data_IF_605558616425
#
_entry.id   IF_605558616425
#
_cell.length_a   1.000
_cell.length_b   1.000
_cell.length_c   1.000
_cell.angle_alpha   90.00
_cell.angle_beta   90.00
_cell.angle_gamma   90.00
#
_symmetry.space_group_name_H-M   'P 1'
#
loop_
_entity.id
_entity.type
_entity.pdbx_description
1 polymer ?
2 non-polymer ?
3 water ?
#
# COMPACT_ATOMS: atom_id res chain seq x y z
N UNK A 1 4.72 -8.41 -31.82
CA UNK A 1 4.11 -7.09 -31.41
C UNK A 1 3.84 -7.04 -29.90
N UNK A 2 4.79 -6.46 -29.16
CA UNK A 2 4.67 -6.20 -27.72
C UNK A 2 4.88 -4.70 -27.45
N UNK A 3 4.26 -4.15 -26.39
CA UNK A 3 4.51 -2.75 -26.03
C UNK A 3 5.96 -2.52 -25.59
N UNK A 4 6.48 -1.36 -25.94
CA UNK A 4 7.87 -1.03 -25.63
C UNK A 4 8.14 -0.85 -24.13
N UNK A 5 7.12 -0.40 -23.39
CA UNK A 5 7.15 -0.27 -21.94
C UNK A 5 5.84 -0.78 -21.34
N UNK A 6 5.94 -1.39 -20.16
CA UNK A 6 4.74 -1.69 -19.35
C UNK A 6 5.07 -1.38 -17.90
N UNK A 7 4.04 -0.96 -17.17
CA UNK A 7 4.12 -0.74 -15.74
C UNK A 7 2.75 -1.09 -15.15
N UNK A 8 2.67 -2.27 -14.55
CA UNK A 8 1.42 -2.78 -13.98
C UNK A 8 0.90 -1.99 -12.77
N UNK A 9 1.75 -1.19 -12.11
CA UNK A 9 1.26 -0.24 -11.08
C UNK A 9 0.25 0.75 -11.64
N UNK A 10 0.47 1.19 -12.88
CA UNK A 10 -0.44 2.14 -13.54
C UNK A 10 -1.80 1.53 -13.87
N UNK A 11 -1.88 0.21 -13.97
CA UNK A 11 -3.14 -0.51 -14.15
C UNK A 11 -3.84 -0.84 -12.82
N UNK A 12 -3.34 -0.31 -11.70
CA UNK A 12 -3.89 -0.60 -10.37
C UNK A 12 -3.73 -2.03 -9.86
N UNK A 13 -2.72 -2.75 -10.36
CA UNK A 13 -2.54 -4.19 -10.13
C UNK A 13 -1.39 -4.54 -9.15
N UNK A 14 -0.80 -3.52 -8.52
CA UNK A 14 0.34 -3.69 -7.60
C UNK A 14 0.00 -3.04 -6.26
N UNK A 15 0.08 -3.83 -5.20
CA UNK A 15 -0.21 -3.32 -3.86
C UNK A 15 1.01 -2.55 -3.33
N UNK A 16 0.88 -2.00 -2.14
CA UNK A 16 1.99 -1.28 -1.50
C UNK A 16 3.22 -2.17 -1.30
N UNK A 17 4.40 -1.57 -1.45
CA UNK A 17 5.67 -2.19 -1.06
C UNK A 17 5.62 -2.62 0.41
N UNK A 18 6.04 -3.85 0.66
CA UNK A 18 6.11 -4.44 1.98
C UNK A 18 7.55 -4.43 2.50
N UNK A 19 7.70 -4.84 3.76
CA UNK A 19 8.98 -4.79 4.49
C UNK A 19 9.20 -6.14 5.20
N UNK A 20 10.10 -6.95 4.64
CA UNK A 20 10.33 -8.31 5.16
C UNK A 20 11.12 -8.37 6.47
N UNK A 21 11.94 -7.36 6.72
CA UNK A 21 12.80 -7.33 7.90
C UNK A 21 13.80 -8.46 7.90
N UNK A 22 14.02 -9.06 9.07
CA UNK A 22 15.07 -10.05 9.25
C UNK A 22 14.62 -11.51 9.02
N UNK A 23 13.51 -11.67 8.30
CA UNK A 23 12.97 -12.98 7.95
C UNK A 23 13.17 -13.10 6.46
N UNK A 24 13.77 -14.22 6.03
CA UNK A 24 14.06 -14.47 4.62
C UNK A 24 12.82 -14.90 3.85
N UNK A 25 11.83 -14.00 3.79
CA UNK A 25 10.52 -14.32 3.24
C UNK A 25 10.29 -13.67 1.87
N UNK A 26 11.36 -13.27 1.19
CA UNK A 26 11.22 -12.60 -0.09
C UNK A 26 10.43 -13.48 -1.09
N UNK A 27 10.71 -14.78 -1.10
CA UNK A 27 9.92 -15.76 -1.87
C UNK A 27 8.39 -15.68 -1.67
N UNK A 28 7.98 -15.41 -0.43
CA UNK A 28 6.57 -15.32 -0.09
C UNK A 28 5.97 -13.99 -0.55
N UNK A 29 6.73 -12.91 -0.44
CA UNK A 29 6.28 -11.60 -0.95
C UNK A 29 6.25 -11.57 -2.47
N UNK A 30 7.25 -12.19 -3.10
CA UNK A 30 7.25 -12.37 -4.57
C UNK A 30 6.00 -13.12 -5.04
N UNK A 31 5.66 -14.20 -4.34
CA UNK A 31 4.52 -15.04 -4.72
C UNK A 31 3.19 -14.32 -4.53
N UNK A 32 2.93 -13.77 -3.33
CA UNK A 32 1.68 -13.03 -3.13
C UNK A 32 1.58 -11.84 -4.10
N UNK A 33 2.70 -11.15 -4.33
CA UNK A 33 2.76 -10.07 -5.31
C UNK A 33 2.18 -10.42 -6.66
N UNK A 34 2.67 -11.54 -7.21
CA UNK A 34 2.22 -12.01 -8.50
C UNK A 34 0.73 -12.36 -8.49
N UNK A 35 0.27 -13.02 -7.42
CA UNK A 35 -1.13 -13.42 -7.30
C UNK A 35 -2.06 -12.21 -7.07
N UNK A 36 -1.58 -11.21 -6.32
CA UNK A 36 -2.37 -9.96 -6.09
C UNK A 36 -2.81 -9.32 -7.39
N UNK A 37 -1.91 -9.30 -8.37
CA UNK A 37 -2.19 -8.73 -9.69
C UNK A 37 -3.25 -9.54 -10.44
N UNK A 38 -3.16 -10.86 -10.39
CA UNK A 38 -4.13 -11.73 -11.07
C UNK A 38 -5.51 -11.57 -10.43
N UNK A 39 -5.53 -11.47 -9.09
CA UNK A 39 -6.75 -11.20 -8.34
C UNK A 39 -7.42 -9.90 -8.76
N UNK A 40 -6.63 -8.84 -8.88
CA UNK A 40 -7.11 -7.53 -9.39
C UNK A 40 -7.73 -7.66 -10.76
N UNK A 41 -7.00 -8.30 -11.68
CA UNK A 41 -7.47 -8.51 -13.06
C UNK A 41 -8.82 -9.20 -13.11
N UNK A 42 -8.99 -10.25 -12.32
CA UNK A 42 -10.17 -11.08 -12.40
C UNK A 42 -11.38 -10.51 -11.65
N UNK A 43 -11.14 -9.86 -10.52
CA UNK A 43 -12.24 -9.40 -9.64
C UNK A 43 -12.40 -7.88 -9.55
N UNK A 44 -11.47 -7.11 -10.09
CA UNK A 44 -11.46 -5.66 -9.93
C UNK A 44 -11.05 -5.14 -8.56
N UNK A 45 -10.68 -6.03 -7.63
CA UNK A 45 -10.34 -5.65 -6.28
C UNK A 45 -8.84 -5.78 -6.07
N UNK A 46 -8.22 -4.74 -5.53
CA UNK A 46 -6.80 -4.77 -5.21
C UNK A 46 -6.67 -5.05 -3.72
N UNK A 47 -6.13 -6.21 -3.37
CA UNK A 47 -5.99 -6.59 -1.96
C UNK A 47 -4.64 -7.28 -1.70
N UNK A 48 -3.92 -6.79 -0.70
CA UNK A 48 -2.68 -7.44 -0.27
C UNK A 48 -2.96 -8.82 0.28
N UNK A 49 -2.21 -9.81 -0.19
CA UNK A 49 -2.38 -11.19 0.24
C UNK A 49 -1.32 -11.58 1.28
N UNK A 50 -1.67 -12.57 2.11
CA UNK A 50 -0.86 -12.91 3.28
C UNK A 50 0.44 -13.66 2.97
N UNK A 51 1.54 -12.93 2.96
CA UNK A 51 2.87 -13.53 2.93
C UNK A 51 3.12 -14.45 4.14
N UNK A 52 2.55 -14.11 5.30
CA UNK A 52 2.76 -14.86 6.54
C UNK A 52 2.11 -16.24 6.47
N UNK A 53 0.93 -16.28 5.84
CA UNK A 53 0.21 -17.50 5.50
C UNK A 53 1.12 -18.51 4.81
N UNK A 54 1.89 -18.05 3.83
CA UNK A 54 2.82 -18.92 3.11
C UNK A 54 4.01 -19.35 4.00
N UNK A 55 4.57 -18.40 4.75
CA UNK A 55 5.70 -18.63 5.65
C UNK A 55 5.38 -19.72 6.65
N UNK A 56 4.19 -19.62 7.24
CA UNK A 56 3.71 -20.53 8.27
C UNK A 56 3.15 -21.86 7.74
N UNK A 57 2.55 -21.87 6.55
CA UNK A 57 1.80 -23.04 6.05
C UNK A 57 2.40 -23.75 4.83
N UNK A 58 3.13 -23.06 3.97
CA UNK A 58 3.75 -23.67 2.79
C UNK A 58 5.17 -24.00 3.19
N UNK A 59 5.32 -25.13 3.88
CA UNK A 59 6.54 -25.49 4.59
C UNK A 59 7.14 -26.77 3.97
N UNK A 60 7.31 -27.86 4.74
CA UNK A 60 8.17 -28.98 4.35
C UNK A 60 7.74 -29.67 3.08
N UNK A 61 6.45 -29.98 2.99
CA UNK A 61 5.85 -30.59 1.79
C UNK A 61 6.18 -29.84 0.49
N UNK A 62 6.39 -28.54 0.60
CA UNK A 62 6.66 -27.63 -0.52
C UNK A 62 8.15 -27.28 -0.65
N UNK A 63 9.03 -27.96 0.11
CA UNK A 63 10.47 -27.68 0.08
C UNK A 63 10.89 -26.34 0.64
N UNK A 64 9.98 -25.70 1.39
CA UNK A 64 10.17 -24.36 1.92
C UNK A 64 10.50 -24.41 3.41
N UNK A 65 11.25 -23.40 3.85
CA UNK A 65 11.73 -23.33 5.23
C UNK A 65 11.43 -21.98 5.88
N UNK A 66 10.23 -21.43 5.58
CA UNK A 66 9.74 -20.19 6.19
C UNK A 66 10.71 -19.03 6.07
N UNK A 67 11.15 -18.52 7.22
CA UNK A 67 12.11 -17.41 7.29
C UNK A 67 13.52 -17.80 6.86
N UNK A 68 13.77 -19.09 6.64
CA UNK A 68 15.04 -19.56 6.05
C UNK A 68 14.98 -19.82 4.51
N UNK A 69 13.97 -19.27 3.83
CA UNK A 69 13.87 -19.33 2.37
C UNK A 69 12.82 -20.28 1.84
N UNK A 70 12.46 -20.09 0.57
CA UNK A 70 11.45 -20.93 -0.08
C UNK A 70 11.39 -20.64 -1.57
N UNK A 71 10.45 -21.29 -2.24
CA UNK A 71 10.26 -21.16 -3.68
C UNK A 71 8.91 -20.52 -3.95
N UNK A 72 8.84 -19.66 -4.95
CA UNK A 72 7.57 -19.09 -5.37
C UNK A 72 6.64 -20.14 -5.97
N UNK A 73 7.20 -21.11 -6.70
CA UNK A 73 6.39 -22.11 -7.40
C UNK A 73 5.64 -23.04 -6.46
N UNK A 74 6.35 -23.50 -5.42
CA UNK A 74 5.77 -24.39 -4.45
C UNK A 74 4.87 -23.62 -3.48
N UNK A 75 5.08 -22.32 -3.35
CA UNK A 75 4.13 -21.46 -2.64
C UNK A 75 2.84 -21.40 -3.42
N UNK A 76 2.93 -21.26 -4.75
CA UNK A 76 1.73 -21.31 -5.60
C UNK A 76 1.02 -22.66 -5.49
N UNK A 77 1.80 -23.74 -5.47
CA UNK A 77 1.22 -25.08 -5.33
C UNK A 77 0.49 -25.25 -4.00
N UNK A 78 1.08 -24.72 -2.92
CA UNK A 78 0.38 -24.66 -1.64
C UNK A 78 -0.99 -24.00 -1.76
N UNK A 79 -1.04 -22.83 -2.39
CA UNK A 79 -2.29 -22.09 -2.56
C UNK A 79 -3.31 -22.93 -3.36
N UNK A 80 -2.84 -23.62 -4.41
CA UNK A 80 -3.68 -24.54 -5.21
C UNK A 80 -4.20 -25.68 -4.32
N UNK A 81 -3.29 -26.37 -3.66
CA UNK A 81 -3.62 -27.50 -2.76
C UNK A 81 -4.53 -27.06 -1.61
N UNK A 82 -4.26 -25.88 -1.06
CA UNK A 82 -5.02 -25.36 0.08
C UNK A 82 -6.41 -24.85 -0.27
N UNK A 83 -6.64 -24.61 -1.56
CA UNK A 83 -7.87 -24.01 -2.07
C UNK A 83 -8.09 -22.58 -1.56
N UNK A 84 -7.01 -21.90 -1.19
CA UNK A 84 -7.11 -20.56 -0.72
C UNK A 84 -5.84 -19.96 -0.18
N UNK A 85 -5.82 -18.63 -0.12
CA UNK A 85 -4.85 -17.89 0.68
C UNK A 85 -5.60 -16.74 1.39
N UNK A 86 -5.29 -16.53 2.67
CA UNK A 86 -5.90 -15.47 3.47
C UNK A 86 -5.45 -14.07 3.03
N UNK A 87 -6.26 -13.06 3.34
CA UNK A 87 -5.86 -11.67 3.14
C UNK A 87 -4.71 -11.38 4.09
N UNK A 88 -3.84 -10.46 3.69
CA UNK A 88 -2.81 -9.96 4.59
C UNK A 88 -3.44 -9.23 5.78
N UNK A 89 -4.58 -8.59 5.56
CA UNK A 89 -5.33 -7.92 6.66
C UNK A 89 -5.68 -8.90 7.77
N UNK A 90 -6.15 -10.10 7.38
CA UNK A 90 -6.59 -11.13 8.34
C UNK A 90 -5.42 -11.87 9.00
N UNK A 91 -4.27 -11.87 8.34
CA UNK A 91 -3.17 -12.74 8.70
C UNK A 91 -1.90 -11.94 8.43
N UNK A 92 -1.63 -10.91 9.27
CA UNK A 92 -0.59 -9.93 8.98
C UNK A 92 0.82 -10.44 9.24
N UNK A 93 1.78 -9.74 8.65
CA UNK A 93 3.17 -10.19 8.62
C UNK A 93 3.93 -9.86 9.93
N UNK A 94 4.59 -10.87 10.49
CA UNK A 94 5.32 -10.76 11.77
C UNK A 94 6.83 -10.98 11.66
N UNK A 95 7.34 -11.21 10.45
CA UNK A 95 8.76 -11.48 10.22
C UNK A 95 9.32 -12.58 11.15
N UNK A 96 8.54 -13.63 11.34
CA UNK A 96 9.01 -14.82 12.06
C UNK A 96 8.21 -16.04 11.67
N UNK A 97 8.77 -17.21 11.95
CA UNK A 97 8.13 -18.48 11.66
C UNK A 97 7.10 -18.73 12.72
N UNK A 98 5.86 -19.02 12.33
CA UNK A 98 4.79 -19.32 13.28
C UNK A 98 4.07 -20.60 12.88
N UNK A 99 3.23 -21.10 13.79
CA UNK A 99 2.31 -22.20 13.49
C UNK A 99 1.32 -21.74 12.41
N UNK A 100 0.99 -22.65 11.50
CA UNK A 100 0.03 -22.35 10.45
C UNK A 100 -1.34 -21.99 11.02
N UNK A 101 -1.82 -20.78 10.72
CA UNK A 101 -3.11 -20.31 11.23
C UNK A 101 -4.09 -19.93 10.12
N UNK A 102 -3.97 -20.61 8.98
CA UNK A 102 -4.91 -20.42 7.88
C UNK A 102 -6.35 -20.66 8.35
N UNK A 103 -7.24 -19.75 7.97
CA UNK A 103 -8.68 -19.87 8.21
C UNK A 103 -9.38 -19.57 6.87
N UNK A 104 -10.09 -20.54 6.31
CA UNK A 104 -10.84 -20.32 5.05
C UNK A 104 -11.87 -19.18 5.09
N UNK A 105 -12.37 -18.81 6.28
CA UNK A 105 -13.29 -17.67 6.39
C UNK A 105 -12.71 -16.35 5.81
N UNK A 106 -11.40 -16.17 5.95
CA UNK A 106 -10.70 -14.97 5.47
C UNK A 106 -9.95 -15.16 4.14
N UNK A 107 -10.26 -16.24 3.41
CA UNK A 107 -9.77 -16.44 2.04
C UNK A 107 -10.05 -15.20 1.19
N UNK A 108 -8.98 -14.62 0.64
CA UNK A 108 -9.05 -13.47 -0.27
C UNK A 108 -8.73 -13.83 -1.73
N UNK A 109 -8.02 -14.94 -1.94
CA UNK A 109 -7.70 -15.40 -3.27
C UNK A 109 -7.59 -16.92 -3.34
N UNK A 110 -7.58 -17.37 -4.58
CA UNK A 110 -7.52 -18.77 -4.96
C UNK A 110 -6.39 -18.82 -6.01
N UNK A 111 -5.89 -20.02 -6.35
CA UNK A 111 -4.93 -20.19 -7.43
C UNK A 111 -5.25 -21.47 -8.19
N UNK A 112 -5.41 -21.36 -9.51
CA UNK A 112 -5.78 -22.48 -10.37
C UNK A 112 -4.57 -23.19 -10.96
N UNK A 113 -3.53 -22.42 -11.27
CA UNK A 113 -2.35 -22.97 -11.89
C UNK A 113 -1.18 -22.00 -11.76
N UNK A 114 0.00 -22.47 -12.14
CA UNK A 114 1.18 -21.62 -12.35
C UNK A 114 2.03 -22.13 -13.51
N UNK A 115 2.87 -21.25 -14.01
CA UNK A 115 3.73 -21.49 -15.17
C UNK A 115 5.16 -21.08 -14.84
N UNK A 116 6.13 -21.94 -15.18
CA UNK A 116 7.56 -21.63 -15.03
C UNK A 116 8.13 -21.36 -16.41
N UNK A 117 8.80 -20.22 -16.57
CA UNK A 117 9.33 -19.79 -17.85
C UNK A 117 10.75 -20.33 -18.05
N UNK A 118 11.20 -20.44 -19.31
CA UNK A 118 12.50 -21.04 -19.54
C UNK A 118 13.69 -20.18 -19.06
N UNK A 119 14.70 -20.85 -18.51
CA UNK A 119 15.86 -20.22 -17.87
C UNK A 119 16.56 -19.26 -18.83
N UNK A 120 16.84 -18.04 -18.37
CA UNK A 120 17.67 -17.04 -19.10
C UNK A 120 16.97 -16.28 -20.23
N UNK A 121 15.74 -16.66 -20.58
CA UNK A 121 15.04 -16.13 -21.73
C UNK A 121 14.30 -14.81 -21.40
N UNK A 122 15.00 -13.71 -21.60
CA UNK A 122 14.48 -12.40 -21.27
C UNK A 122 13.44 -11.93 -22.25
N UNK A 123 13.46 -12.49 -23.45
CA UNK A 123 12.43 -12.24 -24.47
C UNK A 123 11.12 -12.90 -24.08
N UNK A 124 11.18 -14.11 -23.55
CA UNK A 124 9.98 -14.82 -23.08
C UNK A 124 9.42 -14.18 -21.79
N UNK A 125 10.30 -13.68 -20.92
CA UNK A 125 9.89 -12.96 -19.72
C UNK A 125 9.19 -11.64 -20.08
N UNK A 126 9.74 -10.94 -21.08
CA UNK A 126 9.13 -9.71 -21.59
C UNK A 126 7.70 -10.00 -22.09
N UNK A 127 7.56 -11.01 -22.93
CA UNK A 127 6.24 -11.47 -23.41
C UNK A 127 5.28 -11.75 -22.26
N UNK A 128 5.73 -12.50 -21.26
CA UNK A 128 4.90 -12.85 -20.10
C UNK A 128 4.49 -11.60 -19.30
N UNK A 129 5.41 -10.69 -19.04
CA UNK A 129 5.09 -9.46 -18.28
C UNK A 129 4.05 -8.63 -19.03
N UNK A 130 4.19 -8.54 -20.35
CA UNK A 130 3.23 -7.83 -21.19
C UNK A 130 1.87 -8.53 -21.26
N UNK A 131 1.87 -9.83 -21.56
CA UNK A 131 0.65 -10.57 -21.88
C UNK A 131 -0.03 -11.25 -20.71
N UNK A 132 0.67 -11.48 -19.60
CA UNK A 132 0.10 -12.22 -18.45
C UNK A 132 -0.02 -11.35 -17.20
N UNK A 133 1.02 -10.58 -16.88
CA UNK A 133 1.01 -9.73 -15.70
C UNK A 133 2.34 -9.79 -14.97
N UNK A 134 2.40 -9.25 -13.74
CA UNK A 134 3.63 -9.33 -12.95
C UNK A 134 4.15 -10.76 -12.76
N UNK A 135 5.47 -10.93 -12.86
CA UNK A 135 6.13 -12.25 -12.83
C UNK A 135 7.08 -12.32 -11.64
N UNK A 136 6.90 -13.37 -10.85
CA UNK A 136 7.78 -13.68 -9.72
C UNK A 136 9.11 -14.14 -10.23
N UNK A 137 10.21 -13.55 -9.73
CA UNK A 137 11.55 -13.96 -10.11
C UNK A 137 12.52 -13.93 -8.93
N UNK A 138 13.64 -14.60 -9.11
CA UNK A 138 14.76 -14.55 -8.18
C UNK A 138 15.85 -13.71 -8.80
N UNK A 139 16.58 -13.00 -7.97
CA UNK A 139 17.77 -12.25 -8.40
C UNK A 139 18.91 -12.55 -7.45
N UNK A 140 20.13 -12.28 -7.92
CA UNK A 140 21.34 -12.27 -7.11
C UNK A 140 21.44 -10.90 -6.43
N UNK A 141 20.99 -10.82 -5.19
CA UNK A 141 21.05 -9.56 -4.44
C UNK A 141 22.22 -9.51 -3.45
N UNK A 142 23.16 -10.48 -3.49
CA UNK A 142 24.26 -10.52 -2.51
C UNK A 142 25.40 -9.60 -2.96
N UNK A 143 25.11 -8.30 -2.99
CA UNK A 143 26.05 -7.27 -3.43
C UNK A 143 25.71 -5.98 -2.70
N UNK A 144 26.71 -5.34 -2.08
CA UNK A 144 26.49 -4.04 -1.42
C UNK A 144 25.82 -2.99 -2.29
N UNK A 145 26.15 -2.96 -3.59
CA UNK A 145 25.53 -2.05 -4.56
C UNK A 145 24.00 -2.24 -4.68
N UNK A 146 23.53 -3.47 -4.49
CA UNK A 146 22.10 -3.75 -4.47
C UNK A 146 21.45 -3.15 -3.22
N UNK A 147 22.03 -3.45 -2.05
CA UNK A 147 21.52 -2.92 -0.79
C UNK A 147 21.53 -1.38 -0.76
N UNK A 148 22.57 -0.76 -1.32
CA UNK A 148 22.71 0.70 -1.38
C UNK A 148 22.06 1.41 -2.57
N UNK A 149 21.43 0.65 -3.47
CA UNK A 149 20.78 1.23 -4.66
C UNK A 149 19.76 2.33 -4.30
N UNK A 150 19.87 3.48 -4.97
CA UNK A 150 19.00 4.63 -4.79
C UNK A 150 18.11 4.89 -6.00
N UNK A 151 18.72 4.97 -7.19
CA UNK A 151 17.99 5.28 -8.42
C UNK A 151 18.78 4.84 -9.66
N UNK A 152 18.10 4.88 -10.81
CA UNK A 152 18.70 4.58 -12.11
C UNK A 152 18.57 3.12 -12.55
N UNK A 153 19.27 2.75 -13.61
CA UNK A 153 19.32 1.38 -14.10
C UNK A 153 20.47 0.66 -13.41
N UNK A 154 20.11 -0.29 -12.54
CA UNK A 154 21.06 -1.09 -11.80
C UNK A 154 21.86 -2.04 -12.71
N UNK A 155 23.19 -1.88 -12.66
CA UNK A 155 24.10 -2.81 -13.31
C UNK A 155 25.27 -3.07 -12.36
N UNK A 156 25.61 -4.32 -12.16
CA UNK A 156 26.60 -4.77 -11.20
C UNK A 156 27.47 -5.78 -11.92
N UNK A 157 28.70 -5.38 -12.35
CA UNK A 157 29.59 -6.30 -13.08
C UNK A 157 29.85 -7.67 -12.42
N UNK A 158 29.89 -7.71 -11.09
CA UNK A 158 30.13 -8.97 -10.37
C UNK A 158 28.86 -9.79 -10.08
N UNK A 159 27.70 -9.38 -10.64
CA UNK A 159 26.47 -10.15 -10.48
C UNK A 159 26.59 -11.52 -11.17
N UNK A 160 25.95 -12.53 -10.60
CA UNK A 160 25.89 -13.88 -11.18
C UNK A 160 24.45 -14.24 -11.51
N UNK A 161 24.26 -15.36 -12.20
CA UNK A 161 22.93 -15.87 -12.54
C UNK A 161 22.34 -16.76 -11.45
N UNK A 162 23.05 -16.93 -10.33
CA UNK A 162 22.56 -17.73 -9.21
C UNK A 162 21.75 -16.85 -8.27
N UNK A 163 20.46 -17.11 -8.18
CA UNK A 163 19.50 -16.26 -7.46
C UNK A 163 19.44 -16.64 -5.99
N UNK A 164 19.16 -15.63 -5.16
CA UNK A 164 19.06 -15.79 -3.71
C UNK A 164 18.00 -14.87 -3.04
N UNK A 165 17.26 -14.09 -3.81
CA UNK A 165 16.32 -13.11 -3.27
C UNK A 165 15.15 -12.98 -4.23
N UNK A 166 13.94 -13.26 -3.72
CA UNK A 166 12.76 -13.19 -4.54
C UNK A 166 12.22 -11.78 -4.66
N UNK A 167 11.79 -11.44 -5.88
CA UNK A 167 11.25 -10.12 -6.18
C UNK A 167 10.13 -10.31 -7.20
N UNK A 168 9.53 -9.20 -7.61
CA UNK A 168 8.42 -9.22 -8.57
C UNK A 168 8.69 -8.23 -9.69
N UNK A 169 8.73 -8.75 -10.92
CA UNK A 169 8.83 -7.91 -12.12
C UNK A 169 7.42 -7.41 -12.44
N UNK A 170 7.20 -6.11 -12.21
CA UNK A 170 5.91 -5.47 -12.47
C UNK A 170 5.89 -4.67 -13.76
N UNK A 171 7.02 -4.65 -14.47
CA UNK A 171 7.05 -3.96 -15.75
C UNK A 171 8.42 -3.98 -16.39
N UNK A 172 8.54 -3.19 -17.44
CA UNK A 172 9.80 -3.01 -18.14
C UNK A 172 9.73 -1.74 -18.98
N UNK A 173 10.88 -1.35 -19.52
CA UNK A 173 10.97 -0.17 -20.35
C UNK A 173 12.42 0.15 -20.66
N UNK A 174 12.65 1.41 -21.01
CA UNK A 174 13.98 1.90 -21.34
C UNK A 174 14.11 3.38 -20.97
N UNK A 175 15.23 3.74 -20.36
CA UNK A 175 15.51 5.12 -19.93
C UNK A 175 16.66 5.58 -20.83
N UNK A 176 16.33 6.45 -21.79
CA UNK A 176 17.23 6.92 -22.83
C UNK A 176 18.12 5.82 -23.44
N UNK A 177 17.48 4.72 -23.85
CA UNK A 177 18.17 3.60 -24.49
C UNK A 177 18.73 2.50 -23.60
N UNK A 178 18.75 2.73 -22.28
CA UNK A 178 19.18 1.68 -21.34
C UNK A 178 17.96 0.90 -20.84
N UNK A 179 17.89 -0.36 -21.28
CA UNK A 179 16.71 -1.18 -21.04
C UNK A 179 16.72 -1.71 -19.61
N UNK A 180 15.54 -1.78 -19.00
CA UNK A 180 15.42 -2.23 -17.62
C UNK A 180 14.16 -3.07 -17.39
N UNK A 181 14.23 -3.84 -16.32
CA UNK A 181 13.09 -4.51 -15.71
C UNK A 181 12.69 -3.66 -14.53
N UNK A 182 11.39 -3.42 -14.37
CA UNK A 182 10.88 -2.67 -13.25
C UNK A 182 10.54 -3.65 -12.13
N UNK A 183 11.27 -3.59 -11.01
CA UNK A 183 11.18 -4.60 -9.95
C UNK A 183 10.67 -4.05 -8.62
N UNK A 184 9.61 -4.66 -8.10
CA UNK A 184 9.12 -4.40 -6.75
C UNK A 184 9.86 -5.29 -5.74
N UNK A 185 10.58 -4.68 -4.82
CA UNK A 185 11.29 -5.40 -3.76
C UNK A 185 10.39 -5.42 -2.50
N UNK A 186 10.83 -6.09 -1.44
CA UNK A 186 10.12 -6.11 -0.16
C UNK A 186 11.05 -5.65 0.98
N UNK A 187 11.77 -4.54 0.73
CA UNK A 187 12.62 -3.91 1.73
C UNK A 187 12.08 -2.55 2.19
N UNK A 188 10.78 -2.33 2.04
CA UNK A 188 10.15 -1.06 2.43
C UNK A 188 10.35 0.07 1.44
N UNK A 189 9.72 1.21 1.77
CA UNK A 189 9.70 2.35 0.86
C UNK A 189 11.03 3.07 0.71
N UNK A 190 11.90 2.97 1.71
CA UNK A 190 13.18 3.69 1.69
C UNK A 190 14.28 3.02 0.87
N UNK A 191 14.02 1.80 0.41
CA UNK A 191 14.89 1.15 -0.59
C UNK A 191 14.62 1.68 -2.00
N UNK A 192 15.68 2.09 -2.68
CA UNK A 192 15.64 2.45 -4.09
C UNK A 192 14.62 3.54 -4.43
N UNK A 193 13.89 3.32 -5.51
CA UNK A 193 12.90 4.29 -5.99
C UNK A 193 11.54 3.92 -5.37
N UNK A 194 11.29 4.44 -4.17
CA UNK A 194 10.08 4.15 -3.39
C UNK A 194 9.73 2.64 -3.29
N UNK A 195 10.78 1.86 -2.99
CA UNK A 195 10.66 0.40 -2.86
C UNK A 195 10.93 -0.42 -4.12
N UNK A 196 11.23 0.27 -5.23
CA UNK A 196 11.45 -0.36 -6.53
C UNK A 196 12.88 -0.20 -6.99
N UNK A 197 13.29 -1.12 -7.87
CA UNK A 197 14.61 -1.08 -8.49
C UNK A 197 14.44 -1.39 -9.96
N UNK A 198 15.19 -0.68 -10.80
CA UNK A 198 15.19 -0.89 -12.22
C UNK A 198 16.49 -1.59 -12.55
N UNK A 199 16.35 -2.84 -12.99
CA UNK A 199 17.47 -3.73 -13.17
C UNK A 199 17.71 -3.97 -14.64
N UNK A 200 18.97 -3.86 -15.04
CA UNK A 200 19.39 -4.03 -16.43
C UNK A 200 18.70 -5.19 -17.15
N UNK A 201 18.23 -4.92 -18.38
CA UNK A 201 17.49 -5.87 -19.21
C UNK A 201 18.24 -6.09 -20.52
N UNK A 202 18.12 -7.30 -21.06
CA UNK A 202 18.84 -7.75 -22.25
C UNK A 202 20.36 -7.59 -22.10
N UNK A 203 20.87 -7.91 -20.91
CA UNK A 203 22.31 -7.88 -20.63
C UNK A 203 22.75 -9.21 -20.07
N UNK A 204 22.36 -10.28 -20.76
CA UNK A 204 22.85 -11.61 -20.49
C UNK A 204 22.33 -12.23 -19.22
N UNK A 205 21.03 -12.04 -18.96
CA UNK A 205 20.37 -12.55 -17.76
C UNK A 205 21.05 -11.98 -16.51
N UNK A 206 21.13 -10.65 -16.48
CA UNK A 206 21.86 -9.95 -15.45
C UNK A 206 21.27 -10.16 -14.04
N UNK A 207 22.14 -10.53 -13.11
CA UNK A 207 21.77 -10.92 -11.74
C UNK A 207 20.76 -12.08 -11.71
N UNK A 208 20.73 -12.91 -12.77
CA UNK A 208 19.80 -14.04 -12.86
C UNK A 208 18.34 -13.69 -12.83
N UNK A 209 17.98 -12.49 -13.30
CA UNK A 209 16.58 -12.05 -13.24
C UNK A 209 15.64 -12.98 -13.99
N UNK A 210 16.10 -13.55 -15.11
CA UNK A 210 15.29 -14.50 -15.90
C UNK A 210 15.64 -15.99 -15.68
N UNK A 211 16.44 -16.30 -14.66
CA UNK A 211 16.84 -17.68 -14.36
C UNK A 211 15.62 -18.52 -13.97
N UNK A 212 14.80 -18.03 -13.03
CA UNK A 212 13.65 -18.82 -12.55
C UNK A 212 12.36 -17.99 -12.44
N UNK A 213 11.80 -17.54 -13.58
CA UNK A 213 10.56 -16.77 -13.54
C UNK A 213 9.36 -17.69 -13.45
N UNK A 214 8.33 -17.24 -12.74
CA UNK A 214 7.06 -17.96 -12.68
C UNK A 214 5.90 -17.02 -12.35
N UNK A 215 4.68 -17.41 -12.73
CA UNK A 215 3.50 -16.58 -12.43
C UNK A 215 2.25 -17.45 -12.25
N UNK A 216 1.35 -17.05 -11.32
CA UNK A 216 0.12 -17.81 -11.11
C UNK A 216 -0.99 -17.31 -12.00
N UNK A 217 -2.07 -18.07 -12.08
CA UNK A 217 -3.30 -17.63 -12.72
C UNK A 217 -4.49 -18.04 -11.91
N UNK A 218 -5.54 -17.24 -12.03
CA UNK A 218 -6.86 -17.54 -11.45
C UNK A 218 -7.82 -17.66 -12.66
N UNK A 219 -8.23 -18.90 -12.94
CA UNK A 219 -9.08 -19.20 -14.08
C UNK A 219 -10.55 -19.13 -13.70
N UNK A 220 -11.40 -18.74 -14.66
CA UNK A 220 -12.84 -18.91 -14.54
C UNK A 220 -13.15 -20.40 -14.50
N UNK B 2 -27.04 5.77 17.80
CA UNK B 2 -25.82 5.47 17.01
C UNK B 2 -25.24 4.11 17.42
N UNK B 3 -24.58 3.39 16.48
CA UNK B 3 -23.94 2.12 16.84
C UNK B 3 -22.78 2.31 17.81
N UNK B 4 -22.63 1.34 18.71
CA UNK B 4 -21.58 1.36 19.72
C UNK B 4 -20.15 1.29 19.14
N UNK B 5 -20.00 0.60 18.01
CA UNK B 5 -18.75 0.49 17.28
C UNK B 5 -18.98 0.66 15.78
N UNK B 6 -18.01 1.26 15.10
CA UNK B 6 -18.00 1.37 13.65
C UNK B 6 -16.57 1.09 13.20
N UNK B 7 -16.44 0.43 12.05
CA UNK B 7 -15.15 0.19 11.41
C UNK B 7 -15.38 0.14 9.92
N UNK B 8 -15.05 1.25 9.25
CA UNK B 8 -15.28 1.37 7.79
C UNK B 8 -14.41 0.44 6.93
N UNK B 9 -13.34 -0.13 7.49
CA UNK B 9 -12.57 -1.20 6.80
C UNK B 9 -13.46 -2.42 6.51
N UNK B 10 -14.38 -2.75 7.44
CA UNK B 10 -15.32 -3.85 7.23
C UNK B 10 -16.32 -3.64 6.09
N UNK B 11 -16.56 -2.38 5.74
CA UNK B 11 -17.39 -2.03 4.58
C UNK B 11 -16.61 -1.94 3.27
N UNK B 12 -15.32 -2.31 3.27
CA UNK B 12 -14.45 -2.18 2.09
C UNK B 12 -14.17 -0.75 1.61
N UNK B 13 -14.21 0.21 2.55
CA UNK B 13 -14.13 1.65 2.26
C UNK B 13 -12.76 2.28 2.60
N UNK B 14 -11.78 1.47 2.99
CA UNK B 14 -10.46 1.96 3.43
C UNK B 14 -9.37 1.27 2.61
N UNK B 15 -8.55 2.06 1.93
CA UNK B 15 -7.47 1.50 1.11
C UNK B 15 -6.31 1.12 2.05
N UNK B 16 -5.28 0.54 1.47
CA UNK B 16 -4.09 0.17 2.22
C UNK B 16 -3.41 1.38 2.88
N UNK B 17 -2.86 1.14 4.06
CA UNK B 17 -1.99 2.10 4.75
C UNK B 17 -0.82 2.50 3.83
N UNK B 18 -0.58 3.80 3.75
CA UNK B 18 0.48 4.39 2.97
C UNK B 18 1.64 4.80 3.87
N UNK B 19 2.74 5.24 3.24
CA UNK B 19 3.99 5.57 3.93
C UNK B 19 4.50 6.92 3.40
N UNK B 20 4.33 7.96 4.21
CA UNK B 20 4.65 9.32 3.78
C UNK B 20 6.16 9.64 3.72
N UNK B 21 6.95 8.92 4.52
CA UNK B 21 8.37 9.15 4.62
C UNK B 21 8.69 10.52 5.18
N UNK B 22 9.71 11.16 4.60
CA UNK B 22 10.24 12.41 5.14
C UNK B 22 9.58 13.66 4.50
N UNK B 23 8.39 13.50 3.92
CA UNK B 23 7.63 14.57 3.34
C UNK B 23 6.43 14.75 4.25
N UNK B 24 6.18 16.00 4.69
CA UNK B 24 5.08 16.30 5.59
C UNK B 24 3.75 16.35 4.87
N UNK B 25 3.35 15.21 4.35
CA UNK B 25 2.17 15.10 3.48
C UNK B 25 1.01 14.41 4.17
N UNK B 26 1.01 14.37 5.50
CA UNK B 26 -0.06 13.68 6.22
C UNK B 26 -1.42 14.28 5.87
N UNK B 27 -1.50 15.60 5.76
CA UNK B 27 -2.70 16.31 5.31
C UNK B 27 -3.27 15.78 3.98
N UNK B 28 -2.37 15.42 3.05
CA UNK B 28 -2.77 14.93 1.75
C UNK B 28 -3.26 13.50 1.82
N UNK B 29 -2.63 12.66 2.65
CA UNK B 29 -3.09 11.29 2.86
C UNK B 29 -4.40 11.25 3.63
N UNK B 30 -4.54 12.13 4.62
CA UNK B 30 -5.82 12.29 5.33
C UNK B 30 -6.96 12.65 4.38
N UNK B 31 -6.70 13.59 3.48
CA UNK B 31 -7.71 14.05 2.53
C UNK B 31 -8.09 12.97 1.51
N UNK B 32 -7.12 12.39 0.81
CA UNK B 32 -7.44 11.31 -0.12
C UNK B 32 -8.12 10.14 0.58
N UNK B 33 -7.68 9.81 1.79
CA UNK B 33 -8.30 8.77 2.60
C UNK B 33 -9.79 8.94 2.75
N UNK B 34 -10.20 10.12 3.18
CA UNK B 34 -11.61 10.43 3.35
C UNK B 34 -12.38 10.33 2.06
N UNK B 35 -11.80 10.83 0.96
CA UNK B 35 -12.45 10.81 -0.34
C UNK B 35 -12.51 9.39 -0.94
N UNK B 36 -11.48 8.58 -0.69
CA UNK B 36 -11.48 7.17 -1.14
C UNK B 36 -12.73 6.41 -0.67
N UNK B 37 -13.11 6.64 0.58
CA UNK B 37 -14.29 6.01 1.16
C UNK B 37 -15.60 6.48 0.49
N UNK B 38 -15.70 7.78 0.20
CA UNK B 38 -16.89 8.31 -0.47
C UNK B 38 -16.99 7.77 -1.89
N UNK B 39 -15.85 7.67 -2.56
CA UNK B 39 -15.76 7.07 -3.89
C UNK B 39 -16.24 5.61 -3.91
N UNK B 40 -15.80 4.83 -2.93
CA UNK B 40 -16.25 3.45 -2.75
C UNK B 40 -17.77 3.37 -2.57
N UNK B 41 -18.30 4.19 -1.67
CA UNK B 41 -19.75 4.25 -1.39
C UNK B 41 -20.56 4.52 -2.65
N UNK B 42 -20.11 5.48 -3.47
CA UNK B 42 -20.89 5.92 -4.63
C UNK B 42 -20.75 4.97 -5.83
N UNK B 43 -19.55 4.43 -6.06
CA UNK B 43 -19.25 3.67 -7.28
C UNK B 43 -19.00 2.19 -7.10
N UNK B 44 -18.88 1.71 -5.86
CA UNK B 44 -18.48 0.35 -5.56
C UNK B 44 -17.01 0.01 -5.81
N UNK B 45 -16.19 1.00 -6.20
CA UNK B 45 -14.79 0.76 -6.54
C UNK B 45 -13.91 1.34 -5.45
N UNK B 46 -12.98 0.53 -4.96
CA UNK B 46 -12.03 0.97 -3.95
C UNK B 46 -10.74 1.25 -4.65
N UNK B 47 -10.33 2.53 -4.66
CA UNK B 47 -9.16 2.97 -5.41
C UNK B 47 -8.35 3.97 -4.60
N UNK B 48 -7.05 3.69 -4.41
CA UNK B 48 -6.16 4.67 -3.78
C UNK B 48 -6.05 5.92 -4.65
N UNK B 49 -6.26 7.08 -4.05
CA UNK B 49 -6.20 8.35 -4.77
C UNK B 49 -4.84 9.03 -4.53
N UNK B 50 -4.45 9.87 -5.49
CA UNK B 50 -3.12 10.46 -5.52
C UNK B 50 -2.90 11.58 -4.48
N UNK B 51 -2.23 11.20 -3.39
CA UNK B 51 -1.74 12.17 -2.43
C UNK B 51 -0.73 13.13 -3.06
N UNK B 52 0.03 12.65 -4.04
CA UNK B 52 1.07 13.46 -4.71
C UNK B 52 0.47 14.59 -5.54
N UNK B 53 -0.66 14.29 -6.17
CA UNK B 53 -1.49 15.24 -6.89
C UNK B 53 -1.80 16.46 -6.03
N UNK B 54 -2.17 16.23 -4.78
CA UNK B 54 -2.45 17.33 -3.85
C UNK B 54 -1.19 18.09 -3.46
N UNK B 55 -0.13 17.33 -3.15
CA UNK B 55 1.17 17.91 -2.74
C UNK B 55 1.69 18.86 -3.81
N UNK B 56 1.61 18.42 -5.06
CA UNK B 56 2.11 19.17 -6.22
C UNK B 56 1.19 20.28 -6.72
N UNK B 57 -0.12 20.11 -6.58
CA UNK B 57 -1.09 21.00 -7.22
C UNK B 57 -1.95 21.87 -6.26
N UNK B 58 -2.22 21.40 -5.06
CA UNK B 58 -3.01 22.16 -4.08
C UNK B 58 -2.03 22.89 -3.20
N UNK B 59 -1.52 24.01 -3.71
CA UNK B 59 -0.36 24.70 -3.15
C UNK B 59 -0.79 26.10 -2.65
N UNK B 60 -0.24 27.18 -3.21
CA UNK B 60 -0.32 28.52 -2.62
C UNK B 60 -1.74 29.02 -2.47
N UNK B 61 -2.51 28.92 -3.55
CA UNK B 61 -3.93 29.34 -3.57
C UNK B 61 -4.75 28.72 -2.43
N UNK B 62 -4.34 27.53 -1.99
CA UNK B 62 -5.02 26.74 -0.96
C UNK B 62 -4.35 26.84 0.41
N UNK B 63 -3.38 27.74 0.56
CA UNK B 63 -2.66 27.90 1.84
C UNK B 63 -1.75 26.74 2.22
N UNK B 64 -1.46 25.88 1.27
CA UNK B 64 -0.68 24.65 1.48
C UNK B 64 0.74 24.83 0.97
N UNK B 65 1.66 24.08 1.58
CA UNK B 65 3.08 24.15 1.27
C UNK B 65 3.70 22.77 1.01
N UNK B 66 2.94 21.91 0.32
CA UNK B 66 3.42 20.59 -0.11
C UNK B 66 3.96 19.75 1.02
N UNK B 67 5.26 19.38 0.91
CA UNK B 67 5.95 18.60 1.93
C UNK B 67 6.22 19.37 3.21
N UNK B 68 5.94 20.67 3.23
CA UNK B 68 5.98 21.47 4.47
C UNK B 68 4.61 21.69 5.17
N UNK B 69 3.61 20.88 4.81
CA UNK B 69 2.30 20.90 5.46
C UNK B 69 1.19 21.51 4.63
N UNK B 70 -0.04 21.22 5.04
CA UNK B 70 -1.22 21.70 4.37
C UNK B 70 -2.47 21.39 5.16
N UNK B 71 -3.63 21.74 4.58
CA UNK B 71 -4.92 21.54 5.22
C UNK B 71 -5.72 20.55 4.42
N UNK B 72 -6.47 19.68 5.10
CA UNK B 72 -7.37 18.76 4.41
C UNK B 72 -8.51 19.50 3.70
N UNK B 73 -9.00 20.58 4.31
CA UNK B 73 -10.15 21.30 3.77
C UNK B 73 -9.86 21.98 2.44
N UNK B 74 -8.71 22.64 2.36
CA UNK B 74 -8.32 23.34 1.15
C UNK B 74 -7.80 22.35 0.10
N UNK B 75 -7.38 21.17 0.54
CA UNK B 75 -7.10 20.09 -0.41
C UNK B 75 -8.42 19.64 -1.06
N UNK B 76 -9.48 19.52 -0.25
CA UNK B 76 -10.81 19.21 -0.79
C UNK B 76 -11.29 20.29 -1.76
N UNK B 77 -11.06 21.56 -1.39
CA UNK B 77 -11.44 22.69 -2.26
C UNK B 77 -10.69 22.63 -3.59
N UNK B 78 -9.39 22.30 -3.55
CA UNK B 78 -8.63 22.06 -4.77
C UNK B 78 -9.32 21.04 -5.67
N UNK B 79 -9.68 19.89 -5.11
CA UNK B 79 -10.33 18.81 -5.86
C UNK B 79 -11.66 19.30 -6.47
N UNK B 80 -12.43 20.09 -5.71
CA UNK B 80 -13.69 20.71 -6.21
C UNK B 80 -13.37 21.65 -7.37
N UNK B 81 -12.44 22.59 -7.14
CA UNK B 81 -12.04 23.58 -8.15
C UNK B 81 -11.45 22.92 -9.38
N UNK B 82 -10.65 21.86 -9.16
CA UNK B 82 -9.95 21.17 -10.25
C UNK B 82 -10.86 20.26 -11.07
N UNK B 83 -12.04 19.95 -10.55
CA UNK B 83 -12.99 19.02 -11.15
C UNK B 83 -12.42 17.60 -11.26
N UNK B 84 -11.48 17.27 -10.37
CA UNK B 84 -10.89 15.94 -10.38
C UNK B 84 -9.71 15.76 -9.48
N UNK B 85 -9.44 14.50 -9.16
CA UNK B 85 -8.16 14.06 -8.61
C UNK B 85 -7.75 12.75 -9.31
N UNK B 86 -6.47 12.66 -9.69
CA UNK B 86 -5.92 11.47 -10.35
C UNK B 86 -5.83 10.27 -9.41
N UNK B 87 -5.81 9.08 -9.99
CA UNK B 87 -5.56 7.85 -9.23
C UNK B 87 -4.12 7.90 -8.73
N UNK B 88 -3.87 7.26 -7.60
CA UNK B 88 -2.50 7.08 -7.13
C UNK B 88 -1.71 6.22 -8.13
N UNK B 89 -2.37 5.28 -8.80
CA UNK B 89 -1.73 4.47 -9.85
C UNK B 89 -1.11 5.33 -10.96
N UNK B 90 -1.86 6.34 -11.40
CA UNK B 90 -1.42 7.25 -12.48
C UNK B 90 -0.37 8.28 -12.03
N UNK B 91 -0.38 8.58 -10.74
CA UNK B 91 0.33 9.75 -10.21
C UNK B 91 0.85 9.35 -8.83
N UNK B 92 1.87 8.46 -8.82
CA UNK B 92 2.29 7.79 -7.59
C UNK B 92 3.11 8.68 -6.66
N UNK B 93 3.18 8.27 -5.41
CA UNK B 93 3.75 9.11 -4.35
C UNK B 93 5.28 9.01 -4.30
N UNK B 94 5.95 10.17 -4.28
CA UNK B 94 7.42 10.26 -4.34
C UNK B 94 8.04 10.91 -3.09
N UNK B 95 7.23 11.28 -2.11
CA UNK B 95 7.70 11.94 -0.90
C UNK B 95 8.60 13.16 -1.19
N UNK B 96 8.22 13.96 -2.19
CA UNK B 96 8.88 15.23 -2.46
C UNK B 96 7.96 16.17 -3.21
N UNK B 97 8.32 17.46 -3.18
CA UNK B 97 7.55 18.50 -3.86
C UNK B 97 7.90 18.43 -5.32
N UNK B 98 6.90 18.36 -6.19
CA UNK B 98 7.13 18.33 -7.65
C UNK B 98 6.23 19.35 -8.33
N UNK B 99 6.52 19.60 -9.61
CA UNK B 99 5.64 20.38 -10.47
C UNK B 99 4.30 19.66 -10.63
N UNK B 100 3.22 20.42 -10.65
CA UNK B 100 1.88 19.85 -10.80
C UNK B 100 1.76 19.12 -12.13
N UNK B 101 1.44 17.82 -12.06
CA UNK B 101 1.33 17.00 -13.29
C UNK B 101 -0.05 16.34 -13.41
N UNK B 102 -1.08 17.01 -12.88
CA UNK B 102 -2.45 16.54 -13.02
C UNK B 102 -2.81 16.38 -14.51
N UNK B 103 -3.43 15.24 -14.83
CA UNK B 103 -3.96 14.96 -16.15
C UNK B 103 -5.40 14.45 -15.94
N UNK B 104 -6.38 15.17 -16.46
CA UNK B 104 -7.79 14.73 -16.37
C UNK B 104 -8.09 13.35 -16.95
N UNK B 105 -7.28 12.86 -17.89
CA UNK B 105 -7.48 11.51 -18.45
C UNK B 105 -7.47 10.41 -17.36
N UNK B 106 -6.67 10.61 -16.32
CA UNK B 106 -6.53 9.65 -15.22
C UNK B 106 -7.31 10.02 -13.95
N UNK B 107 -8.26 10.95 -14.06
CA UNK B 107 -9.21 11.27 -13.00
C UNK B 107 -9.87 10.01 -12.48
N UNK B 108 -9.71 9.75 -11.18
CA UNK B 108 -10.33 8.62 -10.48
C UNK B 108 -11.47 9.04 -9.54
N UNK B 109 -11.48 10.30 -9.13
CA UNK B 109 -12.52 10.83 -8.27
C UNK B 109 -12.77 12.31 -8.51
N UNK B 110 -13.88 12.76 -7.94
CA UNK B 110 -14.40 14.11 -8.06
C UNK B 110 -14.75 14.48 -6.60
N UNK B 111 -15.00 15.77 -6.31
CA UNK B 111 -15.50 16.20 -5.00
C UNK B 111 -16.50 17.32 -5.19
N UNK B 112 -17.69 17.17 -4.61
CA UNK B 112 -18.79 18.14 -4.74
C UNK B 112 -18.79 19.16 -3.62
N UNK B 113 -18.42 18.72 -2.42
CA UNK B 113 -18.47 19.58 -1.25
C UNK B 113 -17.63 19.00 -0.13
N UNK B 114 -17.45 19.79 0.93
CA UNK B 114 -16.92 19.30 2.20
C UNK B 114 -17.56 20.04 3.39
N UNK B 115 -17.45 19.42 4.55
CA UNK B 115 -18.07 19.89 5.78
C UNK B 115 -17.03 19.91 6.91
N UNK B 116 -16.97 21.02 7.65
CA UNK B 116 -16.12 21.14 8.84
C UNK B 116 -16.96 21.01 10.10
N UNK B 117 -16.56 20.12 10.99
CA UNK B 117 -17.30 19.83 12.21
C UNK B 117 -16.84 20.75 13.35
N UNK B 118 -17.70 20.96 14.35
CA UNK B 118 -17.32 21.94 15.39
C UNK B 118 -16.17 21.46 16.31
N UNK B 119 -15.29 22.38 16.66
CA UNK B 119 -14.07 22.12 17.43
C UNK B 119 -14.38 21.42 18.75
N UNK B 120 -13.69 20.32 19.04
CA UNK B 120 -13.79 19.63 20.34
C UNK B 120 -14.97 18.71 20.58
N UNK B 121 -15.93 18.73 19.66
CA UNK B 121 -17.19 17.98 19.80
C UNK B 121 -17.04 16.52 19.35
N UNK B 122 -16.69 15.67 20.29
CA UNK B 122 -16.46 14.24 20.01
C UNK B 122 -17.75 13.50 19.78
N UNK B 123 -18.86 14.05 20.31
CA UNK B 123 -20.20 13.51 20.05
C UNK B 123 -20.62 13.75 18.59
N UNK B 124 -20.32 14.92 18.07
CA UNK B 124 -20.63 15.26 16.67
C UNK B 124 -19.70 14.48 15.71
N UNK B 125 -18.44 14.29 16.09
CA UNK B 125 -17.52 13.47 15.31
C UNK B 125 -17.97 12.00 15.25
N UNK B 126 -18.43 11.49 16.39
CA UNK B 126 -18.99 10.13 16.45
C UNK B 126 -20.17 9.97 15.48
N UNK B 127 -21.11 10.90 15.56
CA UNK B 127 -22.25 10.95 14.62
C UNK B 127 -21.80 10.96 13.16
N UNK B 128 -20.83 11.81 12.84
CA UNK B 128 -20.31 11.91 11.46
C UNK B 128 -19.63 10.62 10.99
N UNK B 129 -18.80 10.01 11.84
CA UNK B 129 -18.13 8.75 11.47
C UNK B 129 -19.17 7.66 11.20
N UNK B 130 -20.21 7.60 12.02
CA UNK B 130 -21.30 6.64 11.84
C UNK B 130 -22.13 6.92 10.59
N UNK B 131 -22.59 8.16 10.45
CA UNK B 131 -23.60 8.53 9.44
C UNK B 131 -23.05 9.02 8.11
N UNK B 132 -21.79 9.45 8.06
CA UNK B 132 -21.21 10.00 6.81
C UNK B 132 -20.05 9.17 6.24
N UNK B 133 -19.16 8.72 7.12
CA UNK B 133 -18.01 7.93 6.70
C UNK B 133 -16.75 8.34 7.39
N UNK B 134 -15.59 7.86 6.91
CA UNK B 134 -14.32 8.28 7.51
C UNK B 134 -14.12 9.79 7.49
N UNK B 135 -13.56 10.32 8.58
CA UNK B 135 -13.42 11.77 8.78
C UNK B 135 -11.94 12.10 8.89
N UNK B 136 -11.51 13.07 8.07
CA UNK B 136 -10.16 13.63 8.12
C UNK B 136 -10.02 14.46 9.37
N UNK B 137 -8.95 14.21 10.15
CA UNK B 137 -8.67 14.97 11.37
C UNK B 137 -7.20 15.24 11.56
N UNK B 138 -6.91 16.22 12.41
CA UNK B 138 -5.55 16.47 12.86
C UNK B 138 -5.41 15.96 14.28
N UNK B 139 -4.22 15.49 14.62
CA UNK B 139 -3.88 15.12 16.00
C UNK B 139 -2.56 15.77 16.37
N UNK B 140 -2.32 15.87 17.67
CA UNK B 140 -1.02 16.23 18.24
C UNK B 140 -0.17 14.96 18.31
N UNK B 141 0.67 14.77 17.30
CA UNK B 141 1.56 13.61 17.26
C UNK B 141 3.00 13.91 17.74
N UNK B 142 3.27 15.10 18.29
CA UNK B 142 4.64 15.47 18.69
C UNK B 142 4.99 14.91 20.07
N UNK B 143 5.05 13.58 20.15
CA UNK B 143 5.29 12.86 21.40
C UNK B 143 5.96 11.54 21.06
N UNK B 144 7.08 11.21 21.73
CA UNK B 144 7.76 9.92 21.51
C UNK B 144 6.84 8.71 21.65
N UNK B 145 5.90 8.76 22.58
CA UNK B 145 4.92 7.71 22.79
C UNK B 145 4.03 7.46 21.55
N UNK B 146 3.75 8.51 20.80
CA UNK B 146 3.01 8.37 19.54
C UNK B 146 3.88 7.66 18.49
N UNK B 147 5.10 8.15 18.29
CA UNK B 147 6.02 7.55 17.33
C UNK B 147 6.32 6.08 17.64
N UNK B 148 6.47 5.74 18.92
CA UNK B 148 6.78 4.36 19.34
C UNK B 148 5.55 3.50 19.63
N UNK B 149 4.34 4.02 19.42
CA UNK B 149 3.11 3.26 19.67
C UNK B 149 3.07 1.91 18.95
N UNK B 150 2.75 0.85 19.69
CA UNK B 150 2.66 -0.51 19.17
C UNK B 150 1.20 -1.03 19.18
N UNK B 151 0.54 -0.94 20.33
CA UNK B 151 -0.81 -1.45 20.49
C UNK B 151 -1.54 -0.81 21.67
N UNK B 152 -2.85 -1.06 21.74
CA UNK B 152 -3.70 -0.61 22.84
C UNK B 152 -4.41 0.71 22.58
N UNK B 153 -5.10 1.19 23.61
CA UNK B 153 -5.75 2.51 23.58
C UNK B 153 -4.74 3.57 24.00
N UNK B 154 -4.35 4.40 23.04
CA UNK B 154 -3.32 5.41 23.23
C UNK B 154 -3.84 6.56 24.12
N UNK B 155 -3.13 6.79 25.22
CA UNK B 155 -3.40 7.93 26.09
C UNK B 155 -2.04 8.52 26.49
N UNK B 156 -1.91 9.84 26.33
CA UNK B 156 -0.66 10.55 26.53
C UNK B 156 -1.01 11.77 27.36
N UNK B 157 -0.71 11.75 28.68
CA UNK B 157 -1.04 12.89 29.56
C UNK B 157 -0.55 14.26 29.11
N UNK B 158 0.60 14.33 28.41
CA UNK B 158 1.13 15.61 27.92
C UNK B 158 0.59 16.02 26.54
N UNK B 159 -0.39 15.29 25.99
CA UNK B 159 -0.99 15.65 24.71
C UNK B 159 -1.75 16.98 24.84
N UNK B 160 -1.75 17.77 23.76
CA UNK B 160 -2.51 19.02 23.70
C UNK B 160 -3.56 18.93 22.60
N UNK B 161 -4.43 19.93 22.55
CA UNK B 161 -5.45 20.02 21.51
C UNK B 161 -4.96 20.73 20.24
N UNK B 162 -3.69 21.14 20.22
CA UNK B 162 -3.10 21.77 19.02
C UNK B 162 -2.56 20.70 18.09
N UNK B 163 -3.19 20.57 16.92
CA UNK B 163 -2.90 19.50 15.96
C UNK B 163 -1.73 19.87 15.07
N UNK B 164 -1.00 18.86 14.64
CA UNK B 164 0.17 19.01 13.78
C UNK B 164 0.38 17.84 12.77
N UNK B 165 -0.51 16.85 12.75
CA UNK B 165 -0.34 15.66 11.93
C UNK B 165 -1.72 15.18 11.48
N UNK B 166 -1.93 15.12 10.17
CA UNK B 166 -3.21 14.69 9.61
C UNK B 166 -3.36 13.19 9.61
N UNK B 167 -4.54 12.73 9.97
CA UNK B 167 -4.86 11.31 10.02
C UNK B 167 -6.32 11.13 9.59
N UNK B 168 -6.79 9.89 9.58
CA UNK B 168 -8.15 9.58 9.18
C UNK B 168 -8.84 8.71 10.24
N UNK B 169 -9.95 9.20 10.77
CA UNK B 169 -10.78 8.42 11.69
C UNK B 169 -11.68 7.52 10.83
N UNK B 170 -11.38 6.22 10.84
CA UNK B 170 -12.14 5.23 10.07
C UNK B 170 -13.13 4.46 10.94
N UNK B 171 -13.16 4.74 12.23
CA UNK B 171 -14.13 4.13 13.10
C UNK B 171 -13.96 4.49 14.54
N UNK B 172 -14.67 3.74 15.38
CA UNK B 172 -14.62 3.91 16.82
C UNK B 172 -15.15 2.66 17.50
N UNK B 173 -14.98 2.60 18.80
CA UNK B 173 -15.45 1.47 19.58
C UNK B 173 -14.97 1.55 20.99
N UNK B 174 -14.95 0.39 21.64
CA UNK B 174 -14.57 0.27 23.03
C UNK B 174 -13.93 -1.11 23.28
N UNK B 175 -12.79 -1.15 23.97
CA UNK B 175 -12.19 -2.41 24.37
C UNK B 175 -12.30 -2.46 25.88
N UNK B 176 -13.18 -3.34 26.37
CA UNK B 176 -13.35 -3.61 27.82
C UNK B 176 -13.49 -2.30 28.63
N UNK B 177 -14.39 -1.43 28.16
CA UNK B 177 -14.69 -0.17 28.83
C UNK B 177 -13.89 1.05 28.40
N UNK B 178 -12.75 0.85 27.73
CA UNK B 178 -11.94 1.97 27.25
C UNK B 178 -12.33 2.35 25.82
N UNK B 179 -12.94 3.52 25.70
CA UNK B 179 -13.41 4.03 24.42
C UNK B 179 -12.26 4.56 23.59
N UNK B 180 -12.33 4.31 22.28
CA UNK B 180 -11.28 4.73 21.36
C UNK B 180 -11.84 5.18 20.02
N UNK B 181 -11.02 5.96 19.33
CA UNK B 181 -11.19 6.28 17.92
C UNK B 181 -10.22 5.38 17.17
N UNK B 182 -10.68 4.79 16.09
CA UNK B 182 -9.85 3.95 15.23
C UNK B 182 -9.24 4.83 14.14
N UNK B 183 -7.92 5.00 14.18
CA UNK B 183 -7.24 5.99 13.32
C UNK B 183 -6.25 5.34 12.34
N UNK B 184 -6.43 5.63 11.05
CA UNK B 184 -5.51 5.25 10.00
C UNK B 184 -4.42 6.30 9.86
N UNK B 185 -3.17 5.91 10.09
CA UNK B 185 -2.02 6.81 9.95
C UNK B 185 -1.42 6.58 8.55
N UNK B 186 -0.38 7.35 8.21
CA UNK B 186 0.37 7.16 6.95
C UNK B 186 1.86 6.97 7.23
N UNK B 187 2.17 6.12 8.20
CA UNK B 187 3.56 5.75 8.54
C UNK B 187 3.85 4.28 8.21
N UNK B 188 3.10 3.70 7.26
CA UNK B 188 3.29 2.29 6.86
C UNK B 188 2.70 1.24 7.79
N UNK B 189 2.82 -0.03 7.39
CA UNK B 189 2.26 -1.17 8.15
C UNK B 189 2.91 -1.38 9.52
N UNK B 190 4.20 -1.04 9.66
CA UNK B 190 4.94 -1.34 10.88
C UNK B 190 4.72 -0.35 12.01
N UNK B 191 3.99 0.74 11.74
CA UNK B 191 3.48 1.60 12.80
C UNK B 191 2.23 1.01 13.46
N UNK B 192 2.26 0.91 14.79
CA UNK B 192 1.11 0.56 15.58
C UNK B 192 0.48 -0.76 15.20
N UNK B 193 -0.85 -0.78 15.14
CA UNK B 193 -1.60 -1.99 14.85
C UNK B 193 -1.85 -2.03 13.35
N UNK B 194 -0.88 -2.61 12.62
CA UNK B 194 -0.90 -2.70 11.15
C UNK B 194 -1.21 -1.35 10.47
N UNK B 195 -0.55 -0.31 10.94
CA UNK B 195 -0.71 1.05 10.39
C UNK B 195 -1.74 1.93 11.08
N UNK B 196 -2.43 1.37 12.08
CA UNK B 196 -3.50 2.05 12.78
C UNK B 196 -3.14 2.32 14.23
N UNK B 197 -3.82 3.31 14.80
CA UNK B 197 -3.69 3.65 16.21
C UNK B 197 -5.09 3.86 16.77
N UNK B 198 -5.30 3.35 17.98
CA UNK B 198 -6.55 3.51 18.67
C UNK B 198 -6.30 4.56 19.74
N UNK B 199 -6.96 5.70 19.57
CA UNK B 199 -6.71 6.88 20.36
C UNK B 199 -7.89 7.11 21.27
N UNK B 200 -7.58 7.37 22.54
CA UNK B 200 -8.59 7.59 23.57
C UNK B 200 -9.74 8.51 23.09
N UNK B 201 -10.97 8.09 23.42
CA UNK B 201 -12.19 8.79 23.01
C UNK B 201 -12.97 9.20 24.25
N UNK B 202 -13.67 10.33 24.15
CA UNK B 202 -14.41 10.96 25.25
C UNK B 202 -13.50 11.26 26.44
N UNK B 203 -12.29 11.74 26.15
CA UNK B 203 -11.33 12.15 27.17
C UNK B 203 -10.86 13.56 26.89
N UNK B 204 -11.83 14.45 26.68
CA UNK B 204 -11.59 15.88 26.60
C UNK B 204 -10.85 16.33 25.36
N UNK B 205 -11.24 15.76 24.22
CA UNK B 205 -10.63 16.07 22.92
C UNK B 205 -9.13 15.74 22.96
N UNK B 206 -8.86 14.49 23.33
CA UNK B 206 -7.50 14.04 23.59
C UNK B 206 -6.62 14.10 22.32
N UNK B 207 -5.44 14.71 22.46
CA UNK B 207 -4.54 14.98 21.35
C UNK B 207 -5.21 15.79 20.21
N UNK B 208 -6.25 16.57 20.53
CA UNK B 208 -6.96 17.36 19.55
C UNK B 208 -7.62 16.60 18.40
N UNK B 209 -8.01 15.36 18.66
CA UNK B 209 -8.60 14.53 17.59
C UNK B 209 -9.85 15.15 16.98
N UNK B 210 -10.66 15.84 17.80
CA UNK B 210 -11.89 16.51 17.32
C UNK B 210 -11.74 18.03 17.10
N UNK B 211 -10.52 18.55 17.16
CA UNK B 211 -10.26 19.99 16.97
C UNK B 211 -10.66 20.47 15.58
N UNK B 212 -10.19 19.78 14.54
CA UNK B 212 -10.47 20.18 13.15
C UNK B 212 -10.88 19.02 12.25
N UNK B 213 -12.09 18.43 12.50
CA UNK B 213 -12.54 17.35 11.65
C UNK B 213 -13.21 17.90 10.40
N UNK B 214 -13.05 17.16 9.30
CA UNK B 214 -13.73 17.49 8.06
C UNK B 214 -13.89 16.27 7.17
N UNK B 215 -14.87 16.27 6.29
CA UNK B 215 -15.08 15.14 5.37
C UNK B 215 -15.67 15.62 4.03
N UNK B 216 -15.27 14.97 2.91
CA UNK B 216 -15.80 15.36 1.62
C UNK B 216 -17.05 14.56 1.29
N UNK B 217 -17.77 14.99 0.27
CA UNK B 217 -18.84 14.19 -0.33
C UNK B 217 -18.79 14.26 -1.83
N UNK B 218 -19.25 13.18 -2.46
CA UNK B 218 -19.45 13.12 -3.90
C UNK B 218 -20.96 12.92 -4.13
N UNK B 219 -21.61 13.98 -4.61
CA UNK B 219 -23.06 13.98 -4.82
C UNK B 219 -23.39 13.50 -6.23
N UNK B 220 -24.59 12.91 -6.36
CA UNK B 220 -25.12 12.55 -7.66
C UNK B 220 -25.15 13.79 -8.53
N UNK B 221 -24.61 13.70 -9.73
CA UNK B 221 -24.45 14.87 -10.60
C UNK B 221 -23.32 15.78 -10.17
#
# INVERSE_FOLDING_TARGET
ILPDSVDWREKGCVTEVKYQGSCGASWAFSAVGALEAQLKLKTGKLVSLSAQNLVDCSTEKYGNKGCNGGFMTTAFQYIIDNKGIDSDASYPYKAMDQKCQYDSKYRAATCSKYTELPYGREDVLKEAVANKGPVSVGVDARHPSFFLYRSGVYYEPSCTQNVNHGVLVVGYGDLNGKEYWLVKNSWGHNFGEEGYIRMARNKGNHCGIASFPSYPEILQGGG
ILPDSVDWREKGCVTEVKYQGSCGASWAFSAVGALEAQLKLKTGKLVSLSAQNLVDCSTEKYGNKGCNGGFMTTAFQYIIDNKGIDSDASYPYKAMDQKCQYDSKYRAATCSKYTELPYGREDVLKEAVANKGPVSVGVDARHPSFFLYRSGVYYEPSCTQNVNHGVLVVGYGDLNGKEYWLVKNSWGHNFGEEGYIRMARNKGNHCGIASFPSYPEILQGGG
#
